data_IF_092520992964
#
_entry.id   IF_092520992964
#
_cell.length_a   1.000
_cell.length_b   1.000
_cell.length_c   1.000
_cell.angle_alpha   90.00
_cell.angle_beta   90.00
_cell.angle_gamma   90.00
#
_symmetry.space_group_name_H-M   'P 1'
#
loop_
_entity.id
_entity.type
_entity.pdbx_description
1 polymer ?
#
# COMPACT_ATOMS: atom_id res chain seq x y z
N UNK A 1 -23.71 22.64 -13.95
CA UNK A 1 -22.70 23.15 -13.53
C UNK A 1 -22.65 23.01 -11.76
N UNK A 2 -22.88 21.75 -11.13
CA UNK A 2 -22.76 20.95 -10.10
C UNK A 2 -23.38 19.71 -9.71
N UNK A 3 -22.84 18.96 -10.90
CA UNK A 3 -22.95 17.24 -10.77
C UNK A 3 -22.01 16.45 -11.29
N UNK A 4 -20.77 17.33 -11.10
CA UNK A 4 -19.27 16.73 -11.32
C UNK A 4 -18.52 16.84 -10.03
N UNK A 5 -19.01 16.20 -8.33
CA UNK A 5 -18.31 15.96 -7.96
C UNK A 5 -18.32 14.58 -7.25
N UNK A 6 -16.60 14.15 -7.53
CA UNK A 6 -16.32 12.98 -6.80
C UNK A 6 -16.95 11.52 -6.86
N UNK A 7 -17.58 11.32 -7.58
CA UNK A 7 -18.55 9.73 -7.04
C UNK A 7 -19.02 9.60 -8.86
N UNK A 8 -17.56 9.57 -9.87
CA UNK A 8 -18.16 9.01 -11.16
C UNK A 8 -17.17 7.30 -10.60
N UNK A 9 -18.34 6.55 -10.60
CA UNK A 9 -17.56 5.48 -10.25
C UNK A 9 -16.40 4.99 -11.84
N UNK A 10 -15.21 4.29 -11.10
CA UNK A 10 -14.25 4.17 -12.35
C UNK A 10 -14.75 2.92 -13.39
N UNK A 11 -14.96 2.50 -14.31
CA UNK A 11 -15.01 1.36 -14.97
C UNK A 11 -13.61 0.48 -15.04
N UNK A 12 -13.63 -0.89 -14.88
CA UNK A 12 -12.58 -1.52 -14.94
C UNK A 12 -11.73 -1.08 -16.17
N UNK A 13 -12.13 -1.20 -17.36
CA UNK A 13 -11.45 0.06 -18.55
C UNK A 13 -10.64 1.10 -17.99
N UNK A 14 -11.10 2.32 -17.22
CA UNK A 14 -10.63 2.96 -16.93
C UNK A 14 -9.94 3.16 -15.82
N UNK A 15 -9.41 2.04 -15.02
CA UNK A 15 -8.80 1.46 -13.54
C UNK A 15 -7.67 0.57 -14.60
N UNK A 16 -7.93 0.02 -15.39
CA UNK A 16 -6.76 -0.10 -16.17
C UNK A 16 -5.78 0.72 -16.93
N UNK A 17 -6.62 1.25 -17.50
CA UNK A 17 -5.69 2.94 -18.57
C UNK A 17 -5.30 4.00 -17.79
N UNK A 18 -5.05 3.75 -16.07
CA UNK A 18 -4.72 4.57 -15.15
C UNK A 18 -3.23 4.47 -15.59
N UNK A 19 -1.69 5.33 -14.91
CA UNK A 19 -0.65 4.73 -14.89
C UNK A 19 -0.22 4.53 -13.92
N UNK A 20 0.54 3.50 -13.21
CA UNK A 20 0.99 2.54 -12.35
C UNK A 20 1.49 3.62 -11.07
N UNK A 21 1.76 5.10 -11.39
CA UNK A 21 2.46 6.30 -10.33
C UNK A 21 1.22 6.72 -9.86
N UNK A 22 -0.14 6.93 -10.58
CA UNK A 22 -1.16 7.05 -10.44
C UNK A 22 -2.56 6.24 -9.40
N UNK A 23 -2.41 5.16 -9.88
CA UNK A 23 -2.53 3.79 -8.92
C UNK A 23 -1.87 3.82 -7.27
N UNK A 24 -0.46 4.16 -7.41
CA UNK A 24 0.73 4.50 -6.35
C UNK A 24 -0.15 5.78 -5.85
N UNK A 25 -0.05 6.32 -5.96
CA UNK A 25 -0.90 7.66 -5.55
C UNK A 25 -2.07 7.93 -4.50
N UNK A 26 -2.75 7.10 -5.01
CA UNK A 26 -4.40 6.84 -4.21
C UNK A 26 -3.89 5.57 -2.97
N UNK A 27 -3.55 4.72 -3.47
CA UNK A 27 -3.19 3.67 -2.26
C UNK A 27 -2.01 3.65 -1.43
N UNK A 28 -1.19 4.92 -1.54
CA UNK A 28 -0.48 5.31 -0.73
C UNK A 28 -1.07 6.08 0.66
N UNK A 29 -2.04 6.53 -0.01
CA UNK A 29 -2.86 7.19 1.21
C UNK A 29 -3.69 6.54 1.72
N UNK A 30 -4.78 5.28 1.10
CA UNK A 30 -5.00 4.51 1.65
C UNK A 30 -4.43 3.11 2.24
N UNK A 31 -3.12 2.93 2.29
CA UNK A 31 -2.25 2.71 3.31
C UNK A 31 -1.71 2.99 4.39
N UNK A 32 -2.09 4.13 4.39
CA UNK A 32 -1.56 4.89 5.87
C UNK A 32 -2.72 5.28 6.12
N UNK A 33 -4.16 4.72 6.03
CA UNK A 33 -5.20 4.75 6.91
C UNK A 33 -5.01 3.33 7.65
N UNK A 34 -4.88 2.06 6.83
CA UNK A 34 -4.42 1.00 7.39
C UNK A 34 -3.68 0.94 8.30
N UNK A 35 -2.70 1.31 7.88
CA UNK A 35 -1.48 1.49 8.98
C UNK A 35 -1.53 2.51 10.33
N UNK A 36 -2.40 3.50 10.36
CA UNK A 36 -2.50 4.90 11.21
C UNK A 36 -3.73 3.97 12.21
N UNK A 37 -4.11 3.06 11.43
CA UNK A 37 -5.73 2.87 12.44
C UNK A 37 -5.49 1.29 13.07
N UNK A 38 -4.15 0.41 12.81
CA UNK A 38 -3.53 -0.45 13.34
C UNK A 38 -2.79 -0.29 14.58
N UNK A 39 -1.79 0.90 14.37
CA UNK A 39 -1.55 1.87 15.45
C UNK A 39 -1.90 2.56 16.52
N UNK A 40 -3.32 2.66 16.16
CA UNK A 40 -4.28 3.56 17.28
C UNK A 40 -5.11 2.71 18.01
N UNK A 41 -5.28 1.44 17.19
CA UNK A 41 -5.56 -0.05 18.36
C UNK A 41 -4.54 -0.65 19.06
N UNK A 42 -3.35 -0.85 18.93
CA UNK A 42 -2.27 -1.40 19.57
C UNK A 42 -2.03 -0.41 20.71
N UNK A 43 -1.64 0.76 20.44
CA UNK A 43 -1.16 2.09 21.32
C UNK A 43 -2.35 3.19 21.36
N UNK A 44 -3.15 2.70 22.22
CA UNK A 44 -4.32 3.72 22.29
C UNK A 44 -4.05 5.03 23.11
N UNK A 45 -3.27 4.80 24.12
CA UNK A 45 -2.96 5.98 24.51
C UNK A 45 -1.65 6.64 24.42
N UNK A 46 -1.03 6.36 23.54
CA UNK A 46 0.23 7.12 23.20
C UNK A 46 -0.10 8.31 22.73
N UNK A 47 1.18 9.53 22.72
CA UNK A 47 0.90 10.73 22.19
C UNK A 47 1.38 10.38 20.72
N UNK A 48 0.23 11.55 19.93
CA UNK A 48 0.76 11.51 18.74
C UNK A 48 2.31 11.31 17.96
N UNK A 49 3.32 12.02 18.67
CA UNK A 49 4.83 11.82 18.27
C UNK A 49 4.80 10.89 18.22
N UNK A 50 5.14 9.47 19.27
CA UNK A 50 4.89 7.83 19.13
C UNK A 50 3.88 7.25 17.94
N UNK A 51 2.58 7.92 17.26
CA UNK A 51 1.70 7.19 16.95
C UNK A 51 2.57 7.39 15.64
N UNK A 52 3.16 8.65 15.13
CA UNK A 52 3.74 8.88 13.64
C UNK A 52 4.92 8.21 13.18
N UNK A 53 5.60 7.77 14.46
CA UNK A 53 7.07 7.32 14.46
C UNK A 53 6.73 5.95 14.38
N UNK A 54 5.32 4.94 15.25
CA UNK A 54 4.86 3.85 14.16
C UNK A 54 4.55 3.42 13.39
N UNK A 55 3.96 4.66 12.74
CA UNK A 55 2.87 4.05 11.56
C UNK A 55 4.34 4.56 10.62
N UNK A 56 5.02 5.58 10.28
CA UNK A 56 6.83 5.71 9.67
C UNK A 56 6.96 4.14 9.52
N UNK A 57 7.03 3.20 10.40
CA UNK A 57 7.91 2.26 10.20
C UNK A 57 6.89 0.90 9.53
N UNK A 58 5.87 1.45 9.35
CA UNK A 58 4.77 0.47 8.59
C UNK A 58 4.45 0.88 7.21
N UNK A 59 4.93 2.07 6.82
CA UNK A 59 4.73 2.84 5.71
C UNK A 59 5.83 3.38 4.90
N UNK A 60 6.60 3.53 5.31
CA UNK A 60 8.55 3.26 4.56
C UNK A 60 8.40 2.38 3.50
N UNK A 61 9.13 2.81 2.86
CA UNK A 61 9.36 1.79 1.29
C UNK A 61 9.66 0.38 1.49
N UNK A 62 11.05 0.35 2.46
CA UNK A 62 11.79 -0.94 2.86
C UNK A 62 10.21 -2.16 3.56
N UNK A 63 9.72 -1.49 4.09
CA UNK A 63 8.71 -1.95 4.97
C UNK A 63 7.38 -2.78 3.85
N UNK A 64 6.87 -1.74 3.28
CA UNK A 64 6.37 -2.41 1.49
C UNK A 64 7.06 -3.04 0.57
N UNK A 65 8.23 -3.02 0.72
CA UNK A 65 8.59 -4.08 -0.36
C UNK A 65 8.91 -5.48 0.52
N UNK A 66 9.36 -5.04 1.96
CA UNK A 66 8.75 -7.10 2.55
C UNK A 66 8.03 -7.09 2.54
N UNK A 67 6.73 -6.54 2.54
CA UNK A 67 4.84 -7.10 2.28
C UNK A 67 5.07 -7.83 1.29
N UNK A 68 5.34 -6.50 0.54
CA UNK A 68 4.53 -7.32 -1.68
C UNK A 68 5.76 -8.66 -1.52
N UNK A 69 6.63 -8.85 -1.49
CA UNK A 69 6.96 -9.98 -1.28
C UNK A 69 6.40 -10.99 -0.52
N UNK A 70 6.27 -11.15 0.87
CA UNK A 70 5.69 -11.79 1.29
C UNK A 70 4.13 -12.13 0.87
N UNK A 71 3.62 -11.15 0.47
CA UNK A 71 2.21 -11.30 0.34
C UNK A 71 2.29 -12.52 -1.31
N UNK A 72 3.52 -11.96 -2.32
CA UNK A 72 3.18 -13.24 -3.48
C UNK A 72 4.24 -14.22 -2.76
N UNK A 73 4.65 -14.96 -2.03
CA UNK A 73 5.72 -15.45 -0.71
C UNK A 73 4.33 -16.67 -0.56
N UNK A 74 3.41 -16.21 0.13
CA UNK A 74 2.79 -16.86 0.99
C UNK A 74 1.11 -17.48 0.07
N UNK A 75 1.27 -16.63 -1.43
CA UNK A 75 0.31 -16.53 -2.39
C UNK A 75 -1.00 -16.05 -1.74
N UNK A 76 -1.10 -14.96 -1.01
CA UNK A 76 -1.55 -13.81 -0.69
C UNK A 76 -2.19 -13.16 -1.51
N UNK A 77 -1.50 -12.92 -3.05
CA UNK A 77 -2.26 -12.40 -4.44
C UNK A 77 -1.98 -13.37 -5.16
N UNK A 78 -2.95 -13.17 -6.38
CA UNK A 78 -2.60 -14.04 -7.41
C UNK A 78 -1.53 -13.69 -8.12
N UNK A 79 -1.56 -14.27 -9.78
CA UNK A 79 -0.71 -13.58 -10.64
C UNK A 79 -1.06 -12.47 -11.21
N UNK A 80 -2.91 -12.71 -11.43
CA UNK A 80 -3.42 -10.61 -12.16
C UNK A 80 -2.71 -9.40 -10.86
N UNK A 81 -3.09 -9.79 -9.63
CA UNK A 81 -2.67 -8.56 -8.46
C UNK A 81 -0.97 -8.68 -8.97
N UNK A 82 -0.17 -9.78 -8.97
CA UNK A 82 1.22 -9.62 -8.82
C UNK A 82 1.45 -8.85 -10.30
N UNK A 83 0.77 -8.94 -11.39
CA UNK A 83 0.94 -8.12 -12.74
C UNK A 83 0.96 -6.71 -12.43
N UNK A 84 -0.15 -6.34 -11.38
CA UNK A 84 -0.33 -4.82 -11.00
C UNK A 84 0.98 -4.05 -10.39
N UNK A 85 1.35 -5.17 -9.46
CA UNK A 85 2.61 -4.82 -8.58
C UNK A 85 4.04 -4.30 -9.71
N UNK A 86 3.67 -5.51 -10.28
CA UNK A 86 5.34 -5.55 -11.38
C UNK A 86 4.68 -4.50 -12.34
N UNK A 87 3.87 -3.49 -13.11
CA UNK A 87 3.83 -2.39 -13.36
C UNK A 87 4.21 -1.45 -12.36
N UNK A 88 3.41 -1.05 -11.57
CA UNK A 88 4.32 -0.21 -10.79
C UNK A 88 5.75 -0.20 -10.37
N UNK A 89 6.01 -1.55 -10.03
CA UNK A 89 7.68 -1.80 -9.85
C UNK A 89 8.02 -0.87 -10.91
N UNK A 90 7.83 -1.41 -12.04
CA UNK A 90 8.47 -0.89 -13.58
C UNK A 90 8.51 0.57 -13.56
N UNK A 91 7.42 1.48 -13.35
CA UNK A 91 7.13 2.70 -13.70
C UNK A 91 7.85 3.85 -12.30
N UNK A 92 8.48 3.11 -11.56
CA UNK A 92 9.50 3.92 -10.76
C UNK A 92 10.85 4.15 -11.22
N UNK A 93 11.09 5.67 -11.53
CA UNK A 93 12.68 5.82 -12.25
C UNK A 93 13.15 7.04 -12.19
N UNK A 94 12.53 7.34 -10.43
CA UNK A 94 13.46 8.65 -10.04
C UNK A 94 13.18 8.25 -8.33
N UNK A 95 13.74 6.99 -8.10
CA UNK A 95 14.30 7.07 -6.58
C UNK A 95 14.76 8.11 -6.23
N UNK A 96 14.37 8.55 -5.05
CA UNK A 96 15.52 9.54 -4.12
C UNK A 96 16.97 9.16 -3.96
N UNK A 97 17.91 9.87 -3.75
CA UNK A 97 19.17 9.71 -3.97
C UNK A 97 19.88 8.55 -3.02
N UNK A 98 19.28 8.84 -1.95
CA UNK A 98 19.27 7.82 -0.94
C UNK A 98 18.57 6.61 -0.72
N UNK A 99 17.81 6.29 -1.34
CA UNK A 99 16.70 4.92 -1.37
C UNK A 99 17.37 3.89 -2.14
N UNK A 100 17.12 2.73 -1.59
CA UNK A 100 17.59 1.81 -2.27
C UNK A 100 16.39 1.68 -3.22
N UNK A 101 17.17 1.64 -4.85
CA UNK A 101 15.99 1.64 -5.91
C UNK A 101 15.03 0.38 -5.73
N UNK A 102 15.71 -0.81 -5.56
CA UNK A 102 14.67 -1.76 -5.58
C UNK A 102 13.43 -2.09 -4.71
N UNK A 103 13.52 -1.70 -3.05
CA UNK A 103 12.78 -1.47 -2.32
C UNK A 103 11.81 -0.40 -2.51
N UNK A 104 12.14 0.63 -3.35
CA UNK A 104 11.33 1.77 -3.62
C UNK A 104 10.53 1.49 -4.34
N UNK A 105 11.20 0.55 -5.77
CA UNK A 105 10.12 0.54 -6.53
C UNK A 105 9.38 -0.04 -6.55
N UNK A 106 9.52 -1.67 -5.49
CA UNK A 106 8.68 -2.73 -5.26
C UNK A 106 7.44 -1.59 -4.18
N UNK A 107 7.86 -0.99 -2.75
CA UNK A 107 6.96 -0.23 -2.74
C UNK A 107 6.07 0.52 -3.39
N UNK A 108 6.36 1.48 -4.73
CA UNK A 108 5.38 1.76 -5.46
C UNK A 108 4.57 0.71 -6.05
N UNK A 109 5.37 -0.18 -6.45
CA UNK A 109 4.16 -1.70 -6.53
C UNK A 109 3.41 -2.13 -5.69
N UNK A 110 3.81 -2.31 -4.77
CA UNK A 110 2.72 -2.04 -3.26
C UNK A 110 1.71 -0.79 -3.30
N UNK A 111 2.15 0.15 -3.67
CA UNK A 111 1.06 1.32 -3.33
C UNK A 111 -0.21 1.48 -4.46
N UNK A 112 0.36 0.57 -5.76
CA UNK A 112 0.01 0.52 -7.34
C UNK A 112 -1.31 -0.80 -7.06
N UNK A 113 -1.26 -1.27 -6.48
CA UNK A 113 -1.68 -2.85 -5.93
C UNK A 113 -2.86 -2.42 -5.00
N UNK A 114 -2.85 -1.42 -3.69
CA UNK A 114 -3.48 -1.06 -2.97
C UNK A 114 -4.54 -0.11 -3.83
N UNK A 115 -4.05 0.74 -4.62
CA UNK A 115 -4.67 2.08 -5.36
C UNK A 115 -5.39 0.98 -6.38
N UNK A 116 -5.20 -0.45 -7.17
CA UNK A 116 -5.96 -0.74 -8.35
C UNK A 116 -7.01 -1.22 -7.28
N UNK A 117 -7.32 -2.46 -6.24
CA UNK A 117 -8.12 -2.85 -5.35
C UNK A 117 -9.49 -1.79 -4.73
N UNK A 118 -8.73 -1.07 -4.22
CA UNK A 118 -9.58 0.19 -4.36
C UNK A 118 -10.97 0.91 -5.10
N UNK A 119 -10.15 1.14 -6.23
CA UNK A 119 -10.64 2.03 -7.47
C UNK A 119 -11.91 0.50 -7.70
N UNK A 120 -11.41 -0.87 -7.51
CA UNK A 120 -12.30 -1.65 -8.29
C UNK A 120 -13.06 -1.49 -6.88
N UNK A 121 -12.84 -1.19 -5.57
CA UNK A 121 -13.92 -0.99 -4.97
C UNK A 121 -13.60 -3.14 -4.10
N UNK A 122 -12.40 -3.62 -4.00
CA UNK A 122 -12.35 -5.02 -3.81
C UNK A 122 -11.72 -4.60 -2.46
N UNK A 123 -12.47 -4.23 -1.07
CA UNK A 123 -11.83 -3.78 0.16
C UNK A 123 -11.92 -5.09 0.83
N UNK A 124 -12.51 -6.40 0.40
CA UNK A 124 -12.13 -7.44 1.10
C UNK A 124 -10.44 -7.97 1.11
N UNK A 125 -10.43 -7.61 0.04
CA UNK A 125 -8.66 -8.13 -0.55
C UNK A 125 -8.01 -7.12 -0.08
N UNK A 126 -8.62 -5.90 0.36
CA UNK A 126 -7.31 -4.91 0.85
C UNK A 126 -7.54 -5.68 2.54
N UNK A 127 -8.36 -5.61 2.85
CA UNK A 127 -8.57 -5.87 4.66
C UNK A 127 -7.93 -7.32 4.14
N UNK A 128 -7.76 -8.14 3.53
CA UNK A 128 -6.90 -9.59 3.81
C UNK A 128 -5.33 -9.23 3.53
N UNK A 129 -5.02 -8.67 2.45
CA UNK A 129 -3.32 -8.24 2.51
C UNK A 129 -3.34 -7.37 3.63
N UNK A 130 -3.83 -6.12 3.78
CA UNK A 130 -3.70 -5.36 5.16
C UNK A 130 -3.60 -6.32 6.78
N UNK A 131 -4.71 -7.25 6.94
CA UNK A 131 -4.51 -8.15 8.00
C UNK A 131 -2.81 -9.02 8.01
N UNK A 132 -3.14 -9.17 7.01
CA UNK A 132 -1.69 -10.56 6.51
C UNK A 132 -0.33 -9.84 7.07
N UNK A 133 -0.33 -8.32 6.37
CA UNK A 133 1.12 -7.29 6.01
C UNK A 133 1.32 -7.00 7.68
N UNK A 134 -0.19 -6.31 8.45
CA UNK A 134 0.30 -5.73 9.76
C UNK A 134 0.63 -6.93 10.53
N UNK A 135 0.27 -8.34 10.75
CA UNK A 135 0.23 -9.45 11.31
C UNK A 135 1.60 -9.85 11.46
N UNK A 136 2.51 -9.28 10.03
CA UNK A 136 3.84 -9.61 9.89
C UNK A 136 4.50 -8.50 10.29
N UNK A 137 4.62 -7.07 10.46
CA UNK A 137 5.01 -6.17 10.95
C UNK A 137 5.13 -6.27 12.60
N UNK A 138 3.99 -6.91 13.10
CA UNK A 138 4.22 -6.96 14.53
C UNK A 138 4.65 -7.52 15.72
N UNK A 139 5.24 -8.55 14.56
CA UNK A 139 6.31 -9.59 14.66
C UNK A 139 7.77 -8.15 14.96
N UNK A 140 8.22 -7.51 14.03
CA UNK A 140 9.32 -6.94 13.88
C UNK A 140 9.06 -5.60 15.05
N UNK A 141 7.91 -5.51 15.38
CA UNK A 141 7.50 -4.49 16.55
C UNK A 141 8.07 -4.77 17.92
N UNK A 142 7.19 -5.93 17.95
CA UNK A 142 7.76 -6.57 19.88
C UNK A 142 9.38 -7.30 19.71
N UNK A 143 9.55 -6.94 19.09
CA UNK A 143 11.21 -7.68 19.47
C UNK A 143 12.47 -6.44 19.38
N UNK A 144 11.82 -5.28 19.45
CA UNK A 144 12.43 -4.30 20.17
C UNK A 144 12.05 -3.44 21.49
#
# INVERSE_FOLDING_TARGET
>A
MAESLMLNEFEKSDINALSALSLAYIGDAVWEIYARQHILYISKTAKVNKLHKLTTNLVKAHSQFVFVQKLKDESIIDDELWQVVLRGRNSSYNAPKNADVQEYNYATGFESLIGFLYLEKRFEKIDEIARFCLKNADKFLNDN
#
